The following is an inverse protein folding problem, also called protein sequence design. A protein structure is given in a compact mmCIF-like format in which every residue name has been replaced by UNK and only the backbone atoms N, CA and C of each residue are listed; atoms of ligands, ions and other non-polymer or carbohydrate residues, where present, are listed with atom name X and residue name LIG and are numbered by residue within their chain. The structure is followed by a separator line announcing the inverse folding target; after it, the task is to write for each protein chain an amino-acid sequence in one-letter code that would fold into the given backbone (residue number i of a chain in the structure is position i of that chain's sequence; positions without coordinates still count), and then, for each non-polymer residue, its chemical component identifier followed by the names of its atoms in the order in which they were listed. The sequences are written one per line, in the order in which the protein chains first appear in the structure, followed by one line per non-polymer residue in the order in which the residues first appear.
data_IF_135644841372
#
_entry.id   IF_135644841372
#
_cell.length_a   1.000
_cell.length_b   1.000
_cell.length_c   1.000
_cell.angle_alpha   90.00
_cell.angle_beta   90.00
_cell.angle_gamma   90.00
#
_symmetry.space_group_name_H-M   'P 1'
#
loop_
_entity.id
_entity.type
_entity.pdbx_description
1 polymer ?
#
# COMPACT_ATOMS: atom_id res chain seq x y z
N UNK A 1 -8.84 -20.82 1.60
CA UNK A 1 -9.40 -18.98 2.20
C UNK A 1 -8.60 -18.29 2.52
N UNK A 2 -8.16 -17.27 1.54
CA UNK A 2 -6.75 -16.46 2.11
C UNK A 2 -7.73 -15.44 2.09
N UNK A 3 -8.45 -14.86 2.99
CA UNK A 3 -8.81 -13.48 3.47
C UNK A 3 -7.11 -12.70 3.84
N UNK A 4 -6.09 -12.38 2.49
CA UNK A 4 -5.66 -11.52 2.87
C UNK A 4 -5.64 -9.79 2.54
N UNK A 5 -5.63 -8.95 4.29
CA UNK A 5 -6.92 -7.59 3.98
C UNK A 5 -6.42 -7.03 3.32
N UNK A 6 -7.60 -6.03 2.70
CA UNK A 6 -7.33 -5.33 1.44
C UNK A 6 -7.55 -3.94 2.04
N UNK A 7 -6.67 -2.74 1.74
CA UNK A 7 -7.54 -1.43 2.02
C UNK A 7 -8.01 -0.91 0.45
N UNK A 8 -8.95 -0.13 0.45
CA UNK A 8 -9.50 0.51 -0.83
C UNK A 8 -9.70 1.81 -0.54
N UNK A 9 -8.42 2.84 -1.13
CA UNK A 9 -8.83 3.87 -1.29
C UNK A 9 -9.47 4.40 -2.56
N UNK A 10 -10.84 5.53 -2.95
CA UNK A 10 -11.01 5.85 -3.70
C UNK A 10 -11.39 7.01 -3.63
N UNK A 11 -10.84 7.36 -5.03
CA UNK A 11 -10.62 9.42 -4.82
C UNK A 11 -12.14 9.92 -5.80
N UNK A 12 -12.63 10.67 -4.79
CA UNK A 12 -13.91 11.02 -5.17
C UNK A 12 -13.41 12.18 -6.66
N UNK A 13 -12.06 12.84 -6.60
CA UNK A 13 -11.75 13.19 -8.03
C UNK A 13 -10.39 12.36 -8.52
N UNK A 14 -10.09 11.98 -9.55
CA UNK A 14 -9.41 11.43 -10.01
C UNK A 14 -7.43 12.09 -9.83
N UNK A 15 -7.01 11.54 -9.11
CA UNK A 15 -5.70 12.53 -8.45
C UNK A 15 -3.96 11.72 -9.13
N UNK A 16 -2.79 12.68 -9.06
CA UNK A 16 -1.73 12.11 -9.24
C UNK A 16 -1.76 11.51 -7.90
N UNK A 17 -0.76 10.09 -8.18
CA UNK A 17 -0.01 9.39 -6.68
C UNK A 17 1.62 9.79 -7.04
N UNK A 18 2.27 9.91 -6.20
CA UNK A 18 3.33 10.35 -5.85
C UNK A 18 4.34 9.04 -5.12
N UNK A 19 3.87 9.03 -4.27
CA UNK A 19 3.82 7.91 -3.03
C UNK A 19 2.86 7.06 -2.62
N UNK A 20 3.20 5.90 -1.80
CA UNK A 20 2.56 5.21 -1.40
C UNK A 20 3.31 4.42 0.18
N UNK A 21 3.08 4.71 1.24
CA UNK A 21 3.64 4.05 2.32
C UNK A 21 2.84 3.80 3.17
N UNK A 22 3.29 2.33 4.49
CA UNK A 22 2.56 2.24 5.30
C UNK A 22 3.28 2.97 6.90
N UNK A 23 3.47 3.73 7.66
CA UNK A 23 4.12 4.37 8.61
C UNK A 23 4.09 3.06 9.40
N UNK A 24 4.54 2.79 10.22
CA UNK A 24 4.76 1.50 11.61
C UNK A 24 5.37 2.63 12.98
N UNK A 25 5.73 3.47 12.85
CA UNK A 25 6.12 4.63 13.65
C UNK A 25 4.92 5.30 14.47
N UNK A 26 4.20 5.66 13.47
CA UNK A 26 3.21 6.41 13.81
C UNK A 26 2.06 5.80 14.61
N UNK A 27 2.15 4.62 15.20
CA UNK A 27 1.07 3.99 16.31
C UNK A 27 1.94 2.65 17.08
N UNK A 28 1.29 2.43 18.33
CA UNK A 28 2.33 1.74 18.93
C UNK A 28 2.47 0.00 18.70
N UNK A 29 1.36 -0.39 17.85
CA UNK A 29 1.41 -1.31 17.86
C UNK A 29 1.22 -1.80 15.78
N UNK A 30 1.75 -1.16 15.28
CA UNK A 30 2.11 -0.66 13.82
C UNK A 30 2.96 -2.21 13.45
N UNK A 31 2.20 -3.45 12.62
CA UNK A 31 2.94 -4.23 12.22
C UNK A 31 2.94 -5.09 10.91
N UNK A 32 2.46 -3.53 9.75
CA UNK A 32 2.32 -4.21 8.54
C UNK A 32 4.39 -4.28 8.30
N UNK A 33 4.32 -5.25 7.35
CA UNK A 33 5.75 -5.88 6.83
C UNK A 33 6.01 -5.18 5.33
N UNK A 34 4.87 -5.48 4.86
CA UNK A 34 4.86 -5.54 2.93
C UNK A 34 3.34 -5.82 2.73
N UNK A 35 3.33 -5.18 1.65
CA UNK A 35 1.78 -4.65 0.68
C UNK A 35 2.01 -5.27 -0.81
N UNK A 36 1.48 -5.03 -1.49
CA UNK A 36 0.89 -4.22 -3.05
C UNK A 36 -0.17 -4.14 -2.96
N UNK A 37 0.50 -3.35 -4.33
CA UNK A 37 -0.83 -2.10 -4.88
C UNK A 37 -1.32 -2.64 -6.30
N UNK A 38 -2.56 -2.26 -6.42
CA UNK A 38 -2.91 -2.20 -8.07
C UNK A 38 -3.57 -0.59 -7.71
N UNK A 39 -3.18 -0.15 -8.93
CA UNK A 39 -4.16 1.26 -9.35
C UNK A 39 -4.67 1.37 -10.19
N UNK A 40 -6.14 1.90 -10.03
CA UNK A 40 -7.40 1.86 -11.44
C UNK A 40 -7.33 3.20 -11.50
N UNK A 41 -7.83 3.51 -13.13
CA UNK A 41 -8.00 4.68 -14.32
C UNK A 41 -9.75 4.55 -13.11
N UNK A 42 -10.05 6.30 -14.14
CA UNK A 42 -10.66 6.89 -13.98
C UNK A 42 -12.16 6.13 -14.62
N UNK A 43 -11.60 4.71 -15.32
CA UNK A 43 -12.47 4.20 -16.50
C UNK A 43 -12.54 3.03 -15.44
N UNK A 44 -12.11 2.70 -14.50
CA UNK A 44 -12.51 1.35 -13.66
C UNK A 44 -11.09 0.17 -14.02
N UNK A 45 -10.61 0.43 -15.33
CA UNK A 45 -9.04 -0.31 -16.04
C UNK A 45 -8.25 -0.47 -14.64
N UNK A 46 -7.36 -1.33 -14.13
CA UNK A 46 -6.20 -1.36 -14.00
C UNK A 46 -5.11 -0.49 -14.55
N UNK A 47 -4.24 0.12 -14.14
CA UNK A 47 -2.97 0.93 -14.87
C UNK A 47 -2.19 -0.20 -14.80
N UNK A 48 -1.51 -1.02 -13.30
CA UNK A 48 -0.81 -2.06 -13.36
C UNK A 48 -1.52 -3.39 -13.87
N UNK A 49 -0.93 -4.15 -14.66
CA UNK A 49 -1.63 -5.39 -14.53
C UNK A 49 -1.13 -6.73 -13.77
N UNK A 50 0.17 -6.32 -13.65
CA UNK A 50 0.70 -7.29 -11.82
C UNK A 50 1.14 -6.28 -10.87
N UNK A 51 0.50 -6.48 -9.42
CA UNK A 51 0.26 -5.89 -8.51
C UNK A 51 1.80 -5.57 -8.40
N UNK A 52 2.39 -4.32 -7.35
CA UNK A 52 3.76 -3.62 -7.65
C UNK A 52 3.74 -3.91 -5.85
N UNK A 53 4.88 -4.54 -5.66
CA UNK A 53 5.31 -5.41 -4.14
C UNK A 53 5.98 -4.00 -3.61
N UNK A 54 5.89 -3.93 -2.87
CA UNK A 54 6.48 -2.56 -1.94
C UNK A 54 7.53 -3.55 -1.14
N UNK A 55 8.60 -2.79 -1.10
CA UNK A 55 9.76 -2.99 -0.18
C UNK A 55 9.22 -3.44 1.43
N UNK A 56 9.92 -4.41 1.44
CA UNK A 56 10.21 -4.88 3.23
C UNK A 56 10.11 -4.31 4.18
N UNK A 57 9.60 -3.67 5.43
CA UNK A 57 9.90 -3.07 6.35
C UNK A 57 10.81 -4.15 7.59
N UNK A 58 11.48 -3.90 7.62
CA UNK A 58 12.52 -4.84 8.73
C UNK A 58 11.96 -4.85 9.93
N UNK A 59 11.82 -6.12 10.54
CA UNK A 59 11.20 -6.79 11.74
C UNK A 59 11.10 -5.47 12.90
N UNK A 60 12.62 -5.41 13.29
CA UNK A 60 13.17 -4.63 14.40
C UNK A 60 13.16 -2.95 13.81
N UNK A 61 12.56 -2.55 13.09
CA UNK A 61 12.53 -1.39 12.58
C UNK A 61 11.53 -0.28 12.43
N UNK A 62 11.43 0.12 13.04
CA UNK A 62 9.88 0.65 12.67
C UNK A 62 10.00 1.48 12.57
N UNK A 63 10.99 2.57 12.05
CA UNK A 63 11.31 3.72 11.25
C UNK A 63 11.07 3.52 9.70
N UNK A 64 12.01 2.22 9.47
CA UNK A 64 11.67 2.18 7.71
C UNK A 64 10.66 1.44 7.17
N UNK A 65 9.56 2.12 6.81
CA UNK A 65 8.29 1.07 6.72
C UNK A 65 8.71 0.79 5.66
N UNK A 66 7.36 -0.23 5.59
CA UNK A 66 7.20 -0.62 3.88
C UNK A 66 7.03 0.41 2.90
N UNK A 67 6.98 0.85 1.80
CA UNK A 67 6.92 1.51 0.62
C UNK A 67 7.05 1.08 -0.53
N UNK A 68 6.37 1.61 -1.46
CA UNK A 68 6.14 1.31 -2.85
C UNK A 68 7.59 2.12 -3.45
N UNK A 69 8.58 1.38 -4.57
CA UNK A 69 9.35 1.81 -5.25
C UNK A 69 8.68 3.66 -5.87
N UNK A 70 8.82 4.61 -5.99
CA UNK A 70 8.61 5.52 -6.51
C UNK A 70 8.13 5.64 -7.78
N UNK A 71 9.43 5.05 -8.48
CA UNK A 71 9.68 4.80 -10.08
C UNK A 71 8.77 3.28 -10.72
N UNK A 72 7.90 3.29 -9.60
CA UNK A 72 6.51 1.87 -9.99
C UNK A 72 5.58 2.67 -10.46
N UNK A 73 5.08 3.49 -9.54
CA UNK A 73 3.94 4.20 -9.07
C UNK A 73 3.51 5.59 -10.85
N UNK A 74 2.42 5.35 -11.33
CA UNK A 74 2.28 5.65 -12.82
C UNK A 74 2.14 7.13 -12.04
N UNK A 75 2.99 8.24 -11.99
CA UNK A 75 2.84 9.39 -11.52
C UNK A 75 2.27 10.24 -12.22
N UNK A 76 2.29 9.72 -13.61
CA UNK A 76 1.93 10.68 -15.38
C UNK A 76 0.50 10.24 -15.63
N UNK A 77 -0.47 9.57 -14.50
CA UNK A 77 -1.78 9.00 -14.73
C UNK A 77 -2.64 9.25 -13.57
N UNK A 78 -4.19 9.57 -13.89
CA UNK A 78 -4.92 9.84 -12.89
C UNK A 78 -5.45 8.53 -12.36
N UNK A 79 -5.48 8.55 -11.26
CA UNK A 79 -5.73 7.50 -10.85
C UNK A 79 -6.89 7.73 -9.40
N UNK A 80 -7.62 6.89 -10.08
CA UNK A 80 -9.51 6.92 -9.12
C UNK A 80 -9.60 5.84 -7.91
N UNK A 81 -8.75 4.61 -8.18
CA UNK A 81 -8.67 4.02 -7.08
C UNK A 81 -7.54 3.12 -6.92
N UNK A 82 -7.01 3.17 -5.33
CA UNK A 82 -6.13 1.98 -5.07
C UNK A 82 -6.55 1.15 -4.35
N UNK A 83 -6.41 -0.11 -4.70
CA UNK A 83 -5.99 -1.59 -3.67
C UNK A 83 -4.83 -1.86 -3.07
N UNK A 84 -4.69 -1.75 -1.68
CA UNK A 84 -3.84 -2.28 -1.04
C UNK A 84 -3.95 -3.60 0.07
N UNK A 85 -3.30 -4.25 -0.84
CA UNK A 85 -3.56 -5.91 -0.42
C UNK A 85 -1.86 -6.11 0.85
N UNK A 86 -2.63 -6.18 2.13
CA UNK A 86 -1.35 -6.98 2.74
C UNK A 86 -0.79 -7.98 2.93
N UNK A 87 0.64 -8.54 2.28
CA UNK A 87 0.93 -9.54 2.46
C UNK A 87 1.82 -9.81 3.49
N UNK A 88 2.55 -9.25 4.50
CA UNK A 88 2.78 -9.96 5.37
C UNK A 88 2.86 -8.95 6.76
N UNK A 89 3.10 -9.54 7.60
CA UNK A 89 3.00 -8.83 8.92
C UNK A 89 4.60 -9.21 9.98
N UNK A 90 4.40 -8.60 10.46
CA UNK A 90 6.18 -8.37 11.33
C UNK A 90 6.20 -9.14 12.16
N UNK A 91 4.44 -10.19 12.88
CA UNK A 91 4.81 -10.73 13.85
C UNK A 91 3.62 -12.13 12.93
N UNK A 92 3.42 -12.14 12.04
CA UNK A 92 2.83 -13.29 11.55
C UNK A 92 1.23 -13.32 11.66
N UNK A 93 0.59 -12.22 12.43
CA UNK A 93 -0.66 -11.79 12.68
C UNK A 93 -1.58 -10.82 11.89
N UNK A 94 -2.34 -10.87 12.37
CA UNK A 94 -3.70 -9.77 11.60
C UNK A 94 -2.94 -8.46 12.00
N UNK A 95 -3.13 -7.90 10.46
CA UNK A 95 -2.61 -6.32 10.24
C UNK A 95 -3.28 -5.08 11.28
N UNK A 96 -2.46 -4.70 12.28
CA UNK A 96 -2.88 -3.69 13.29
C UNK A 96 -1.95 -2.16 13.22
N UNK A 97 -2.61 -1.14 13.56
CA UNK A 97 -1.84 0.05 14.12
C UNK A 97 -1.95 0.56 12.46
N UNK A 98 -2.48 0.23 11.36
CA UNK A 98 -2.25 0.48 10.20
C UNK A 98 -2.69 2.09 9.84
N UNK A 99 -1.44 2.61 9.17
CA UNK A 99 -1.81 4.30 8.80
C UNK A 99 -0.89 4.21 7.59
N UNK A 100 -1.97 5.07 6.36
CA UNK A 100 -1.47 5.15 5.33
C UNK A 100 -1.25 6.35 4.60
N UNK A 101 -0.16 7.01 3.87
CA UNK A 101 0.33 8.21 3.96
C UNK A 101 0.63 7.86 2.53
N UNK A 102 -0.22 9.13 1.44
CA UNK A 102 -0.20 8.84 0.32
C UNK A 102 0.21 10.15 0.13
#
# INVERSE_FOLDING_TARGET
NNLKPTITVQFDKPAEVHSLTLPRDKTPNGNVQQFEVTFYSPYGNKINDIPILSDSSPKEDKSKPAKLDSTQIPSDERVSRIDITIVRTTDDESPKGVVLDI
#
